data_IF_990373292206
#
_entry.id   IF_990373292206
#
_cell.length_a   1.000
_cell.length_b   1.000
_cell.length_c   1.000
_cell.angle_alpha   90.00
_cell.angle_beta   90.00
_cell.angle_gamma   90.00
#
_symmetry.space_group_name_H-M   'P 1'
#
loop_
_entity.id
_entity.type
_entity.pdbx_description
1 polymer ?
#
# COMPACT_ATOMS: atom_id res chain seq x y z
N UNK A 1 13.80 -17.72 -20.39
CA UNK A 1 13.42 -17.47 -19.24
C UNK A 1 12.54 -15.92 -19.27
N UNK A 2 11.23 -15.97 -20.33
CA UNK A 2 10.08 -14.77 -20.20
C UNK A 2 9.18 -14.89 -19.58
N UNK A 3 8.44 -16.38 -19.43
CA UNK A 3 7.33 -16.36 -18.99
C UNK A 3 6.99 -16.10 -17.82
N UNK A 4 7.29 -17.16 -17.05
CA UNK A 4 7.90 -17.48 -15.45
C UNK A 4 8.32 -15.83 -14.83
N UNK A 5 8.85 -14.98 -15.17
CA UNK A 5 9.39 -13.80 -14.41
C UNK A 5 7.97 -13.08 -14.71
N UNK A 6 7.25 -13.12 -15.78
CA UNK A 6 6.10 -12.26 -16.17
C UNK A 6 5.06 -12.74 -14.99
N UNK A 7 4.97 -13.76 -14.76
CA UNK A 7 3.86 -14.19 -13.76
C UNK A 7 3.92 -14.32 -12.18
N UNK A 8 5.09 -14.23 -11.85
CA UNK A 8 5.81 -13.95 -10.92
C UNK A 8 5.78 -12.09 -10.49
N UNK A 9 5.83 -11.50 -11.70
CA UNK A 9 5.69 -10.00 -11.20
C UNK A 9 3.99 -9.58 -11.29
N UNK A 10 3.42 -10.54 -11.89
CA UNK A 10 2.06 -10.84 -11.58
C UNK A 10 1.24 -10.56 -10.37
N UNK A 11 1.49 -12.01 -10.20
CA UNK A 11 1.19 -12.22 -8.42
C UNK A 11 1.79 -11.47 -7.47
N UNK A 12 3.38 -10.94 -7.37
CA UNK A 12 3.37 -10.25 -6.39
C UNK A 12 2.49 -8.70 -6.84
N UNK A 13 2.58 -8.24 -7.93
CA UNK A 13 1.43 -6.93 -7.96
C UNK A 13 0.26 -6.90 -6.89
N UNK A 14 -0.68 -8.28 -7.49
CA UNK A 14 -1.98 -8.46 -7.07
C UNK A 14 -1.71 -8.88 -5.31
N UNK A 15 -0.43 -9.52 -5.04
CA UNK A 15 -0.53 -9.85 -3.35
C UNK A 15 -0.18 -8.29 -3.06
N UNK A 16 0.70 -7.46 -2.95
CA UNK A 16 1.07 -6.49 -2.68
C UNK A 16 -0.33 -5.71 -2.58
N UNK A 17 -0.95 -5.18 -3.74
CA UNK A 17 -2.47 -4.91 -4.21
C UNK A 17 -3.36 -5.22 -2.90
N UNK A 18 -3.38 -6.03 -2.86
CA UNK A 18 -4.03 -6.93 -1.58
C UNK A 18 -3.47 -6.46 0.20
N UNK A 19 -2.48 -6.30 0.31
CA UNK A 19 -1.77 -5.44 1.18
C UNK A 19 -2.24 -4.22 0.84
N UNK A 20 -2.09 -3.54 0.26
CA UNK A 20 -2.75 -2.39 0.51
C UNK A 20 -3.77 -1.86 0.65
N UNK A 21 -4.69 -2.71 0.25
CA UNK A 21 -6.68 -3.02 0.46
C UNK A 21 -6.65 -3.24 1.95
N UNK A 22 -5.85 -4.28 2.77
CA UNK A 22 -6.51 -4.58 3.79
C UNK A 22 -5.36 -3.20 4.84
N UNK A 23 -4.09 -2.59 4.27
CA UNK A 23 -3.80 -1.50 5.45
C UNK A 23 -4.90 -0.61 5.11
N UNK A 24 -5.09 0.31 4.00
CA UNK A 24 -6.49 1.07 4.01
C UNK A 24 -7.28 0.59 4.89
N UNK A 25 -7.95 -0.28 5.06
CA UNK A 25 -9.48 -0.86 5.99
C UNK A 25 -8.86 -1.04 7.47
N UNK A 26 -7.38 -1.29 7.90
CA UNK A 26 -7.10 -1.31 8.74
C UNK A 26 -6.97 0.24 9.38
N UNK A 27 -6.39 0.86 8.71
CA UNK A 27 -6.20 2.59 8.58
C UNK A 27 -7.87 2.99 9.34
N UNK A 28 -8.56 2.77 8.02
CA UNK A 28 -10.28 3.20 8.46
C UNK A 28 -10.65 3.21 10.10
N UNK A 29 -10.69 1.55 10.33
CA UNK A 29 -10.91 0.77 11.34
C UNK A 29 -10.07 1.82 13.01
N UNK A 30 -9.41 1.96 12.17
CA UNK A 30 -8.00 2.91 13.27
C UNK A 30 -8.53 4.22 13.51
N UNK A 31 -9.13 5.16 12.62
CA UNK A 31 -9.42 6.52 12.57
C UNK A 31 -10.92 6.89 13.38
N UNK A 32 -11.51 5.72 12.71
CA UNK A 32 -13.07 5.50 13.56
C UNK A 32 -12.69 5.25 14.96
N UNK A 33 -11.90 4.41 15.00
CA UNK A 33 -11.90 4.32 16.89
C UNK A 33 -11.32 5.23 17.32
N UNK A 34 -10.32 5.97 16.58
CA UNK A 34 -9.84 7.09 17.32
C UNK A 34 -10.73 8.74 17.40
N UNK A 35 -11.23 8.66 16.65
CA UNK A 35 -12.52 9.90 16.39
C UNK A 35 -13.68 9.25 17.79
N UNK A 36 -14.12 8.09 17.71
CA UNK A 36 -15.25 7.60 18.88
C UNK A 36 -14.26 7.74 20.01
N UNK A 37 -13.01 7.63 20.03
CA UNK A 37 -12.70 8.12 21.21
C UNK A 37 -11.84 9.41 21.75
N UNK A 38 -11.52 10.30 21.23
CA UNK A 38 -11.53 11.81 20.92
C UNK A 38 -13.17 12.55 21.39
N UNK A 39 -13.69 11.56 20.38
CA UNK A 39 -15.44 12.41 20.93
C UNK A 39 -15.74 12.29 22.46
N UNK A 40 -15.45 11.09 22.72
CA UNK A 40 -15.89 10.78 24.88
C UNK A 40 -14.27 11.23 25.41
N UNK A 41 -13.76 11.70 24.92
CA UNK A 41 -12.56 12.21 25.57
C UNK A 41 -11.63 13.37 24.98
N UNK A 42 -12.10 14.54 25.66
CA UNK A 42 -10.97 15.47 24.99
C UNK A 42 -9.81 16.08 24.93
N UNK A 43 -9.11 15.05 25.91
CA UNK A 43 -7.88 15.09 26.12
C UNK A 43 -6.83 14.54 25.28
N UNK A 44 -7.90 13.45 24.29
CA UNK A 44 -7.29 12.70 23.52
C UNK A 44 -7.24 13.37 21.96
N UNK A 45 -6.18 14.49 22.02
CA UNK A 45 -6.19 15.32 20.60
C UNK A 45 -5.24 15.03 19.77
N UNK A 46 -4.26 13.86 20.14
CA UNK A 46 -3.16 13.70 19.17
C UNK A 46 -3.30 12.38 18.60
N UNK A 47 -2.95 11.95 17.33
CA UNK A 47 -3.21 11.20 15.96
C UNK A 47 -2.43 9.80 17.18
N UNK A 48 -2.87 8.38 17.19
CA UNK A 48 -2.22 7.73 17.87
C UNK A 48 -1.08 7.24 16.77
N UNK A 49 0.23 7.14 17.74
CA UNK A 49 1.58 6.17 16.77
C UNK A 49 1.12 5.49 16.09
N UNK A 50 0.44 4.39 16.79
CA UNK A 50 -0.30 3.07 15.94
C UNK A 50 -0.45 3.54 14.46
N UNK A 51 -1.18 4.88 14.58
CA UNK A 51 -2.20 4.98 13.10
C UNK A 51 -1.52 5.64 12.34
N UNK A 52 -0.36 6.92 13.15
CA UNK A 52 0.98 7.17 12.12
C UNK A 52 1.81 5.78 11.46
N UNK A 53 2.09 5.25 12.32
CA UNK A 53 2.63 4.01 11.76
C UNK A 53 1.90 3.04 10.52
N UNK A 54 0.61 2.84 10.42
CA UNK A 54 -0.15 2.21 9.35
C UNK A 54 -0.10 3.47 8.25
N UNK A 55 -0.11 4.01 8.59
CA UNK A 55 -0.40 5.48 7.51
C UNK A 55 1.53 5.44 6.64
N UNK A 56 2.41 5.21 7.54
CA UNK A 56 3.94 4.97 6.95
C UNK A 56 3.70 3.68 5.91
N UNK A 57 3.05 2.66 6.51
CA UNK A 57 3.37 1.44 5.86
C UNK A 57 2.64 1.17 5.02
N UNK A 58 1.48 2.16 4.72
CA UNK A 58 0.45 2.25 3.40
C UNK A 58 1.27 3.03 2.58
N UNK A 59 2.28 4.20 2.68
CA UNK A 59 2.90 4.86 1.92
C UNK A 59 4.37 4.37 1.27
N UNK A 60 4.53 3.57 2.04
CA UNK A 60 5.67 2.08 1.77
C UNK A 60 5.34 1.37 0.66
N UNK A 61 4.26 0.45 0.85
CA UNK A 61 3.47 -0.14 0.16
C UNK A 61 3.13 0.30 -1.58
N UNK A 62 2.36 1.43 -1.43
CA UNK A 62 2.23 2.25 -2.43
C UNK A 62 3.37 2.79 -3.69
N UNK A 63 4.34 3.17 -2.84
CA UNK A 63 5.89 3.68 -3.35
C UNK A 63 6.51 1.98 -3.24
N UNK A 64 5.86 0.76 -3.11
CA UNK A 64 6.58 -0.54 -4.03
C UNK A 64 5.77 -0.73 -5.29
N UNK A 65 4.37 -0.56 -5.14
CA UNK A 65 3.58 -1.01 -5.99
C UNK A 65 3.55 0.23 -7.80
N UNK A 66 3.74 1.47 -7.23
CA UNK A 66 4.41 1.91 -8.39
C UNK A 66 5.80 1.79 -8.98
N UNK A 67 6.25 1.12 -8.10
CA UNK A 67 7.89 0.95 -8.95
C UNK A 67 7.92 0.08 -9.36
N UNK A 68 6.79 -1.27 -8.97
CA UNK A 68 6.65 -2.54 -9.80
C UNK A 68 6.09 -2.15 -11.26
N UNK A 69 4.87 -1.07 -11.55
CA UNK A 69 4.51 -0.63 -12.40
C UNK A 69 5.15 -0.64 -13.43
N UNK A 70 6.07 0.68 -12.88
CA UNK A 70 7.25 1.73 -13.99
C UNK A 70 8.33 0.60 -14.31
N UNK A 71 8.76 -0.13 -13.65
CA UNK A 71 9.60 -1.51 -13.96
C UNK A 71 8.99 -2.65 -15.03
N UNK A 72 7.82 -2.52 -14.76
CA UNK A 72 7.11 -3.05 -15.93
C UNK A 72 6.68 -2.30 -17.51
N UNK A 73 6.51 -1.25 -17.21
CA UNK A 73 6.60 -0.29 -18.03
C UNK A 73 7.48 -0.47 -19.28
N UNK A 74 8.87 -0.31 -18.71
CA UNK A 74 10.16 0.26 -19.35
C UNK A 74 10.44 -0.72 -19.90
N UNK A 75 10.39 -2.06 -19.29
CA UNK A 75 10.22 -3.51 -19.51
C UNK A 75 9.49 -3.93 -20.90
N UNK A 76 8.35 -3.21 -21.27
CA UNK A 76 7.90 -3.25 -22.74
C UNK A 76 7.96 -2.33 -23.44
N UNK A 77 8.80 -1.12 -23.10
CA UNK A 77 9.03 -0.14 -24.22
C UNK A 77 10.25 -0.81 -24.86
N UNK A 78 10.94 -1.54 -23.94
CA UNK A 78 12.40 -2.02 -24.63
C UNK A 78 11.79 -3.16 -25.94
N UNK A 79 11.04 -3.95 -25.23
CA UNK A 79 11.16 -5.29 -26.22
C UNK A 79 9.97 -4.65 -27.88
N UNK A 80 9.41 -3.76 -27.58
CA UNK A 80 8.64 -3.04 -28.65
C UNK A 80 9.82 -2.39 -29.13
N UNK A 81 10.97 -2.18 -29.12
CA UNK A 81 12.09 -1.36 -29.72
C UNK A 81 13.26 -2.15 -30.53
N UNK A 82 12.71 -3.51 -30.41
CA UNK A 82 13.57 -4.40 -31.31
C UNK A 82 12.81 -5.61 -31.73
#
# INVERSE_FOLDING_TARGET
>A
MKSTERAQMVLLSETLSAEVGELRRRIDIAEQNWEQRRRRCTSEKETPERLLRLYRQLEEAEQLLNSLAARGARRRVKQASS
#
